data_IF_135286719916
#
_entry.id   IF_135286719916
#
_cell.length_a   1.000
_cell.length_b   1.000
_cell.length_c   1.000
_cell.angle_alpha   90.00
_cell.angle_beta   90.00
_cell.angle_gamma   90.00
#
_symmetry.space_group_name_H-M   'P 1'
#
loop_
_entity.id
_entity.type
_entity.pdbx_description
1 polymer ?
#
# COMPACT_ATOMS: atom_id res chain seq x y z
N UNK A 1 3.99 1.12 20.11
CA UNK A 1 2.86 1.49 19.71
C UNK A 1 2.77 0.78 18.43
N UNK A 2 2.44 -0.84 18.20
CA UNK A 2 1.78 -1.64 16.91
C UNK A 2 0.52 -1.01 16.08
N UNK A 3 0.88 -0.01 15.19
CA UNK A 3 0.46 1.14 14.40
C UNK A 3 -0.71 0.18 13.75
N UNK A 4 -2.04 0.34 14.01
CA UNK A 4 -3.21 0.13 13.44
C UNK A 4 -3.38 0.75 11.68
N UNK A 5 -2.58 1.83 11.31
CA UNK A 5 -2.33 2.62 10.27
C UNK A 5 -1.51 2.31 9.29
N UNK A 6 -0.68 1.04 9.58
CA UNK A 6 0.65 0.93 9.14
C UNK A 6 0.50 0.62 7.43
N UNK A 7 -0.62 -0.07 7.10
CA UNK A 7 -1.06 -0.35 5.49
C UNK A 7 -1.89 1.23 5.21
N UNK A 8 -2.21 1.69 5.49
CA UNK A 8 -2.55 3.00 4.98
C UNK A 8 -1.74 4.24 4.91
N UNK A 9 -1.04 3.79 5.82
CA UNK A 9 0.21 5.24 5.74
C UNK A 9 1.54 4.78 4.41
N UNK A 10 1.29 3.59 4.42
CA UNK A 10 2.44 2.89 2.90
C UNK A 10 1.38 3.22 1.84
N UNK A 11 0.31 2.92 1.60
CA UNK A 11 -0.93 3.53 0.59
C UNK A 11 -0.61 5.47 0.39
N UNK A 12 -0.69 5.78 1.38
CA UNK A 12 -1.22 7.36 1.40
C UNK A 12 0.13 7.70 0.80
N UNK A 13 1.70 7.10 0.87
CA UNK A 13 2.87 7.61 0.66
C UNK A 13 2.91 6.95 -0.66
N UNK A 14 2.84 5.81 -1.18
CA UNK A 14 2.83 5.72 -2.66
C UNK A 14 1.82 6.38 -3.39
N UNK A 15 0.42 6.74 -2.90
CA UNK A 15 -0.62 7.72 -3.74
C UNK A 15 0.53 8.95 -3.85
N UNK A 16 0.70 9.64 -2.34
CA UNK A 16 1.02 10.71 -2.54
C UNK A 16 2.27 11.29 -3.72
N UNK A 17 3.52 10.13 -3.42
CA UNK A 17 4.39 10.29 -4.33
C UNK A 17 4.13 9.24 -5.87
N UNK A 18 2.85 9.13 -6.05
CA UNK A 18 2.54 8.43 -7.27
C UNK A 18 3.21 7.18 -7.74
N UNK A 19 4.06 6.70 -6.76
CA UNK A 19 4.55 5.24 -7.12
C UNK A 19 4.69 4.30 -5.78
N UNK A 20 4.30 3.14 -6.63
CA UNK A 20 4.54 1.79 -5.68
C UNK A 20 6.21 1.66 -5.84
N UNK A 21 6.77 1.89 -4.68
CA UNK A 21 8.26 1.42 -4.54
C UNK A 21 8.36 -0.57 -4.40
N UNK A 22 9.49 -1.07 -4.51
CA UNK A 22 9.24 -2.02 -3.88
C UNK A 22 9.58 -2.08 -2.47
N UNK A 23 10.09 -0.99 -1.49
CA UNK A 23 10.21 -0.82 -0.41
C UNK A 23 9.03 -0.55 0.73
N UNK A 24 7.95 0.20 -0.19
CA UNK A 24 6.26 0.17 0.52
C UNK A 24 5.95 -1.12 -0.41
N UNK A 25 6.13 -1.70 -1.55
CA UNK A 25 5.56 -2.92 -0.97
C UNK A 25 5.82 -4.20 -0.58
N UNK A 26 6.72 -4.20 -0.38
CA UNK A 26 7.44 -5.34 0.30
C UNK A 26 6.71 -4.86 2.18
N UNK A 27 6.66 -3.68 2.36
CA UNK A 27 6.65 -3.38 4.09
C UNK A 27 4.58 -3.90 3.73
N UNK A 28 4.08 -3.67 3.09
CA UNK A 28 2.61 -4.02 2.76
C UNK A 28 2.27 -5.19 3.19
N UNK A 29 3.07 -5.95 2.37
CA UNK A 29 3.54 -7.25 2.08
C UNK A 29 3.77 -8.30 3.70
N UNK A 30 4.49 -7.47 4.24
CA UNK A 30 4.79 -8.51 5.46
C UNK A 30 4.16 -7.25 6.34
N UNK A 31 3.36 -6.27 6.70
CA UNK A 31 2.27 -6.26 7.68
C UNK A 31 0.88 -7.08 7.04
N UNK A 32 0.50 -7.19 5.81
CA UNK A 32 -0.54 -8.12 5.47
C UNK A 32 -0.13 -9.37 6.20
N UNK A 33 0.92 -9.83 5.79
CA UNK A 33 1.58 -11.28 6.11
C UNK A 33 1.49 -11.52 7.86
N UNK A 34 1.83 -10.26 8.59
CA UNK A 34 1.87 -10.26 10.03
C UNK A 34 0.45 -10.29 10.51
N UNK A 35 -0.07 -9.50 10.00
CA UNK A 35 -1.85 -9.24 10.46
C UNK A 35 -2.84 -10.41 10.41
N UNK A 36 -2.44 -11.32 9.18
CA UNK A 36 -3.65 -12.25 8.60
C UNK A 36 -4.76 -12.33 8.84
N UNK A 37 -5.16 -10.60 8.52
CA UNK A 37 -6.34 -10.37 8.34
C UNK A 37 -6.44 -8.79 8.13
N UNK A 38 -7.19 -8.50 7.54
CA UNK A 38 -7.61 -6.81 7.16
C UNK A 38 -8.31 -6.05 7.33
N UNK A 39 -8.45 -5.09 8.36
CA UNK A 39 -9.77 -3.67 8.54
C UNK A 39 -10.40 -3.54 7.51
N UNK A 40 -11.38 -3.28 7.29
CA UNK A 40 -12.60 -2.83 6.60
C UNK A 40 -11.66 -1.19 5.72
N UNK A 41 -11.23 -0.80 6.57
CA UNK A 41 -10.11 0.80 6.08
C UNK A 41 -9.20 0.61 5.64
N UNK A 42 -8.39 -0.37 6.01
CA UNK A 42 -7.25 -0.93 5.19
C UNK A 42 -7.47 -1.33 3.91
N UNK A 43 -8.67 -1.97 3.91
CA UNK A 43 -9.29 -2.84 2.32
C UNK A 43 -9.40 -2.02 2.01
N UNK A 44 -10.18 -0.64 1.75
CA UNK A 44 -10.46 0.62 0.96
C UNK A 44 -9.34 1.32 0.74
N UNK A 45 -8.57 1.35 1.08
CA UNK A 45 -6.95 1.62 1.05
C UNK A 45 -6.24 1.40 -0.17
N UNK A 46 -6.28 0.18 0.13
CA UNK A 46 -5.77 -0.85 -0.98
C UNK A 46 -6.28 -0.71 -2.20
N UNK A 47 -7.48 -1.05 -1.74
CA UNK A 47 -8.42 -0.79 -3.59
C UNK A 47 -8.64 0.95 -3.71
N UNK A 48 -7.97 1.55 -3.75
CA UNK A 48 -7.59 2.89 -4.13
C UNK A 48 -6.25 3.04 -4.54
N UNK A 49 -5.62 2.48 -4.03
CA UNK A 49 -4.62 2.16 -4.50
C UNK A 49 -4.30 1.34 -5.88
N UNK A 50 -5.27 0.23 -6.16
CA UNK A 50 -4.92 -0.15 -6.99
C UNK A 50 -5.73 0.37 -8.24
N UNK A 51 -6.67 0.76 -8.27
CA UNK A 51 -7.69 2.18 -8.95
C UNK A 51 -6.94 2.99 -9.92
N UNK A 52 -5.63 3.38 -8.63
CA UNK A 52 -4.72 4.43 -9.33
C UNK A 52 -3.77 4.02 -10.06
N UNK A 53 -3.20 2.38 -9.83
CA UNK A 53 -2.57 2.27 -10.52
C UNK A 53 -2.80 1.96 -11.65
N UNK A 54 -4.37 1.19 -11.79
CA UNK A 54 -5.04 0.79 -12.95
C UNK A 54 -5.27 1.68 -14.35
N UNK A 55 -5.74 3.21 -13.38
CA UNK A 55 -5.94 4.54 -14.25
C UNK A 55 -4.37 4.25 -14.52
N UNK A 56 -3.00 4.31 -14.21
CA UNK A 56 -2.08 5.16 -14.35
C UNK A 56 -1.37 5.99 -13.96
N UNK A 57 -2.39 6.55 -12.58
CA UNK A 57 -1.62 7.46 -11.93
C UNK A 57 -0.51 7.31 -10.83
N UNK A 58 -0.53 5.94 -10.31
CA UNK A 58 0.59 5.81 -9.57
C UNK A 58 1.56 4.29 -10.59
N UNK A 59 2.73 4.81 -10.75
CA UNK A 59 3.57 3.75 -11.33
C UNK A 59 4.01 2.63 -10.37
N UNK A 60 3.98 1.49 -11.04
CA UNK A 60 4.94 0.35 -10.09
C UNK A 60 6.56 0.27 -10.53
N UNK A 61 7.04 0.58 -9.40
CA UNK A 61 8.72 0.52 -10.04
C UNK A 61 9.12 -0.55 -9.70
N UNK A 62 9.73 -0.89 -10.87
CA UNK A 62 10.02 -2.13 -10.52
C UNK A 62 11.35 -2.82 -10.23
N UNK A 63 11.62 -3.50 -9.16
CA UNK A 63 12.48 -4.15 -8.11
C UNK A 63 13.53 -4.39 -9.47
N UNK A 64 15.21 -3.89 -9.14
CA UNK A 64 16.75 -4.15 -10.04
C UNK A 64 16.75 -5.37 -9.74
#
# INVERSE_FOLDING_TARGET
MKTTYAIRKLVQEALHIRKLTPAIENEINYELTRLGYISDADYEALELLMSEMDAGRVQLVPNP
#
